data_IF_541765650029
#
_entry.id   IF_541765650029
#
_cell.length_a   1.000
_cell.length_b   1.000
_cell.length_c   1.000
_cell.angle_alpha   90.00
_cell.angle_beta   90.00
_cell.angle_gamma   90.00
#
_symmetry.space_group_name_H-M   'P 1'
#
loop_
_entity.id
_entity.type
_entity.pdbx_description
1 polymer ?
#
# COMPACT_ATOMS: atom_id res chain seq x y z
N UNK A 1 13.61 6.99 7.64
CA UNK A 1 12.74 6.93 6.93
C UNK A 1 12.81 5.73 5.60
N UNK A 2 11.95 4.99 5.29
CA UNK A 2 12.47 3.53 4.14
C UNK A 2 12.07 3.85 3.18
N UNK A 3 12.49 3.46 2.20
CA UNK A 3 12.69 3.34 0.76
C UNK A 3 11.47 1.61 0.32
N UNK A 4 10.73 2.11 -0.30
CA UNK A 4 10.50 0.61 -1.03
C UNK A 4 10.75 0.58 -2.10
N UNK A 5 11.33 -0.68 -2.94
CA UNK A 5 11.27 -0.72 -4.75
C UNK A 5 11.66 -2.69 -4.50
N UNK A 6 11.72 -3.33 -5.96
CA UNK A 6 11.36 -4.40 -5.98
C UNK A 6 12.97 -4.60 -5.47
N UNK A 7 12.53 -6.26 -5.07
CA UNK A 7 13.96 -7.39 -4.55
C UNK A 7 15.14 -7.24 -5.90
N UNK A 8 16.44 -6.86 -5.47
CA UNK A 8 17.35 -6.43 -6.64
C UNK A 8 18.84 -6.83 -5.79
N UNK A 9 19.72 -7.18 -6.94
CA UNK A 9 21.23 -8.31 -6.37
C UNK A 9 21.99 -7.31 -5.08
N UNK A 10 21.78 -6.17 -5.50
CA UNK A 10 22.71 -5.55 -4.44
C UNK A 10 21.82 -5.10 -2.76
N UNK A 11 20.29 -6.09 -2.87
CA UNK A 11 20.05 -5.96 -1.39
C UNK A 11 20.15 -7.20 -0.38
N UNK A 12 20.67 -6.76 0.61
CA UNK A 12 21.17 -7.75 1.75
C UNK A 12 20.14 -8.25 2.03
N UNK A 13 20.17 -9.68 2.82
CA UNK A 13 18.89 -10.44 3.15
C UNK A 13 19.64 -11.35 4.46
N UNK A 14 20.70 -11.61 4.29
CA UNK A 14 21.10 -12.91 4.97
C UNK A 14 21.12 -11.87 6.90
N UNK A 15 21.08 -10.66 7.34
CA UNK A 15 20.76 -10.49 8.61
C UNK A 15 19.16 -10.41 9.13
N UNK A 16 17.86 -10.52 7.82
CA UNK A 16 16.69 -10.31 8.54
C UNK A 16 16.43 -11.36 8.72
N UNK A 17 16.07 -11.18 10.31
CA UNK A 17 15.09 -11.86 11.34
C UNK A 17 13.64 -11.14 11.80
N UNK A 18 12.51 -11.13 10.69
CA UNK A 18 11.30 -11.40 11.29
C UNK A 18 10.60 -12.31 12.94
N UNK A 19 11.70 -13.52 13.66
CA UNK A 19 10.64 -13.80 14.02
C UNK A 19 9.73 -15.26 14.08
N UNK A 20 10.04 -15.04 12.48
CA UNK A 20 9.12 -16.86 11.88
C UNK A 20 9.97 -17.20 10.83
N UNK A 21 10.62 -18.54 11.59
CA UNK A 21 11.53 -18.74 10.56
C UNK A 21 11.28 -19.12 9.05
N UNK A 22 9.86 -19.40 8.66
CA UNK A 22 9.65 -19.63 7.38
C UNK A 22 9.43 -18.92 6.44
N UNK A 23 9.29 -17.32 7.18
CA UNK A 23 9.85 -16.00 6.39
C UNK A 23 10.73 -15.86 6.24
N UNK A 24 11.63 -16.10 7.08
CA UNK A 24 13.36 -15.73 7.22
C UNK A 24 13.79 -16.53 6.02
N UNK A 25 13.91 -17.56 5.72
CA UNK A 25 14.05 -18.95 5.04
C UNK A 25 13.61 -18.78 3.85
N UNK A 26 12.87 -18.15 3.36
CA UNK A 26 11.62 -17.76 2.18
C UNK A 26 12.41 -16.49 1.46
N UNK A 27 12.52 -15.56 2.02
CA UNK A 27 13.34 -14.81 1.89
C UNK A 27 14.62 -14.77 1.27
N UNK A 28 15.92 -15.43 1.87
CA UNK A 28 16.93 -15.32 2.02
C UNK A 28 17.21 -16.34 0.56
N UNK A 29 16.36 -17.67 1.07
CA UNK A 29 16.81 -19.03 -0.14
C UNK A 29 15.96 -18.94 -1.66
N UNK A 30 14.85 -18.19 -1.33
CA UNK A 30 13.29 -18.21 -2.30
C UNK A 30 12.93 -17.08 -3.17
N UNK A 31 13.03 -15.71 -2.31
CA UNK A 31 12.69 -15.19 -3.03
C UNK A 31 12.97 -14.32 -4.73
N UNK A 32 14.47 -14.19 -4.62
CA UNK A 32 14.96 -14.12 -5.67
C UNK A 32 14.85 -14.72 -7.34
N UNK A 33 14.61 -16.35 -6.80
CA UNK A 33 14.01 -17.76 -7.43
C UNK A 33 12.85 -17.36 -8.22
N UNK A 34 11.82 -17.27 -6.50
CA UNK A 34 10.29 -16.98 -7.00
C UNK A 34 10.15 -15.77 -8.22
N UNK A 35 10.81 -14.94 -8.01
CA UNK A 35 10.84 -13.50 -8.66
C UNK A 35 11.24 -13.44 -10.37
N UNK A 36 12.46 -14.11 -10.53
CA UNK A 36 13.17 -14.53 -11.74
C UNK A 36 12.17 -15.30 -12.80
N UNK A 37 11.81 -16.63 -11.92
CA UNK A 37 10.50 -17.53 -12.21
C UNK A 37 9.21 -17.19 -12.78
N UNK A 38 8.88 -15.73 -12.14
CA UNK A 38 7.70 -15.15 -12.55
C UNK A 38 6.59 -15.52 -11.84
N UNK A 39 6.89 -16.42 -10.61
CA UNK A 39 5.46 -16.84 -9.60
C UNK A 39 5.24 -15.65 -8.82
N UNK A 40 5.91 -14.79 -8.37
CA UNK A 40 6.09 -13.90 -7.47
C UNK A 40 6.84 -12.82 -7.67
N UNK A 41 6.19 -11.50 -7.32
CA UNK A 41 6.85 -10.47 -7.07
C UNK A 41 7.51 -9.62 -5.57
N UNK A 42 8.49 -9.61 -5.17
CA UNK A 42 8.73 -9.33 -3.96
C UNK A 42 9.38 -7.94 -3.85
N UNK A 43 9.21 -7.64 -2.75
CA UNK A 43 9.23 -6.21 -2.69
C UNK A 43 9.93 -5.98 -1.36
N UNK A 44 10.66 -4.99 -0.76
CA UNK A 44 11.73 -5.01 0.24
C UNK A 44 11.71 -3.27 0.71
N UNK A 45 11.76 -3.00 2.21
CA UNK A 45 12.36 -1.86 2.99
C UNK A 45 13.63 -1.51 2.90
N UNK A 46 14.53 -0.67 2.56
CA UNK A 46 16.03 -0.41 3.23
C UNK A 46 15.81 0.71 3.82
N UNK A 47 16.38 1.15 4.40
CA UNK A 47 16.91 2.18 5.64
C UNK A 47 17.87 3.22 4.12
N UNK A 48 17.68 4.26 4.11
CA UNK A 48 17.86 5.28 3.44
C UNK A 48 19.55 4.93 3.41
N UNK A 49 20.25 5.22 2.14
CA UNK A 49 21.62 4.76 2.15
C UNK A 49 22.31 3.30 2.41
N UNK A 50 21.17 2.38 2.65
CA UNK A 50 21.82 1.05 2.99
C UNK A 50 21.11 0.15 2.12
N UNK A 51 21.54 -0.80 1.79
CA UNK A 51 20.63 -2.09 1.61
C UNK A 51 20.59 -3.69 2.39
N UNK A 52 20.83 -3.49 3.36
CA UNK A 52 20.04 -4.13 4.36
C UNK A 52 19.01 -3.96 3.98
N UNK A 53 17.68 -5.32 4.57
CA UNK A 53 16.30 -5.70 3.77
C UNK A 53 16.03 -5.61 5.56
N UNK A 54 14.78 -4.26 5.50
CA UNK A 54 14.13 -4.43 7.02
C UNK A 54 12.81 -4.76 6.85
N UNK A 55 12.25 -5.08 5.65
CA UNK A 55 10.48 -5.38 5.41
C UNK A 55 10.62 -5.90 4.45
N UNK A 56 9.87 -6.84 4.32
CA UNK A 56 9.55 -7.31 2.68
C UNK A 56 7.80 -8.08 2.49
N UNK A 57 7.50 -7.95 1.41
CA UNK A 57 6.06 -8.43 1.56
C UNK A 57 6.49 -9.22 -0.63
N UNK A 58 5.41 -10.07 -0.78
CA UNK A 58 5.49 -10.79 -2.03
C UNK A 58 3.97 -10.79 -2.34
N UNK A 59 3.54 -10.47 -3.65
CA UNK A 59 2.32 -10.60 -4.17
C UNK A 59 2.64 -12.10 -5.32
N UNK A 60 1.03 -12.31 -5.63
CA UNK A 60 1.27 -13.18 -6.52
C UNK A 60 -0.11 -13.03 -6.87
N UNK A 61 -0.47 -13.59 -8.59
CA UNK A 61 -2.38 -13.66 -9.07
C UNK A 61 -2.41 -15.12 -8.26
N UNK A 62 -3.48 -15.33 -8.38
CA UNK A 62 -4.31 -16.39 -8.04
C UNK A 62 -5.58 -16.34 -8.03
N UNK A 63 -6.26 -17.16 -7.17
CA UNK A 63 -8.07 -16.95 -7.54
C UNK A 63 -8.80 -17.68 -6.34
N UNK A 64 -9.96 -17.67 -5.90
CA UNK A 64 -10.95 -17.73 -4.58
C UNK A 64 -12.21 -18.58 -5.49
N UNK A 65 -12.77 -19.74 -4.47
CA UNK A 65 -14.10 -20.24 -5.11
C UNK A 65 -15.04 -19.76 -4.49
N UNK A 66 -15.88 -19.12 -5.19
CA UNK A 66 -17.22 -19.02 -5.27
C UNK A 66 -17.91 -19.64 -3.78
N UNK A 67 -17.58 -20.49 -3.22
CA UNK A 67 -18.31 -21.16 -2.58
C UNK A 67 -18.06 -20.78 -0.87
N UNK A 68 -16.80 -19.97 -0.53
CA UNK A 68 -16.23 -19.60 0.61
C UNK A 68 -16.38 -18.15 0.33
N UNK A 69 -16.90 -17.30 -0.77
CA UNK A 69 -17.21 -15.62 -0.34
C UNK A 69 -18.75 -15.37 -0.62
N UNK A 70 -18.86 -14.32 0.48
CA UNK A 70 -20.37 -13.49 0.01
C UNK A 70 -20.81 -13.01 -1.35
N UNK A 71 -21.76 -13.01 -2.21
CA UNK A 71 -22.17 -12.52 -3.36
C UNK A 71 -21.43 -11.16 -3.59
N UNK A 72 -21.14 -10.32 -2.82
CA UNK A 72 -20.60 -9.14 -3.07
C UNK A 72 -19.07 -9.27 -3.23
N UNK A 73 -18.32 -10.13 -2.64
CA UNK A 73 -17.16 -10.40 -2.72
C UNK A 73 -16.48 -11.15 -4.08
N UNK A 74 -17.97 -12.18 -4.53
CA UNK A 74 -17.71 -12.68 -5.79
C UNK A 74 -18.09 -11.85 -7.02
N UNK A 75 -19.44 -11.34 -6.64
CA UNK A 75 -19.45 -10.08 -8.13
C UNK A 75 -19.88 -10.81 -9.48
N UNK A 76 -20.97 -12.18 -9.15
CA UNK A 76 -21.13 -13.05 -10.34
C UNK A 76 -20.12 -14.72 -10.78
N UNK A 77 -19.11 -14.11 -10.34
CA UNK A 77 -18.04 -15.22 -10.61
C UNK A 77 -18.18 -16.64 -9.92
N UNK A 78 -17.74 -17.77 -10.75
CA UNK A 78 -17.68 -18.75 -9.96
C UNK A 78 -15.83 -19.45 -9.16
N UNK A 79 -15.22 -18.38 -9.92
CA UNK A 79 -13.85 -18.48 -9.78
C UNK A 79 -13.26 -17.07 -9.75
N UNK A 80 -12.78 -16.30 -8.71
CA UNK A 80 -13.19 -14.71 -8.63
C UNK A 80 -11.49 -14.84 -8.29
N UNK A 81 -11.26 -14.00 -9.87
CA UNK A 81 -9.77 -13.45 -9.70
C UNK A 81 -8.85 -12.80 -8.44
N UNK A 82 -7.80 -12.64 -8.16
CA UNK A 82 -7.17 -12.47 -7.09
C UNK A 82 -5.96 -12.26 -7.41
N UNK A 83 -5.29 -11.17 -6.19
CA UNK A 83 -4.13 -10.97 -5.90
C UNK A 83 -4.01 -11.45 -4.12
N UNK A 84 -2.53 -12.78 -3.96
CA UNK A 84 -2.33 -13.34 -2.56
C UNK A 84 -1.29 -12.39 -2.84
N UNK A 85 -0.95 -11.79 -1.18
CA UNK A 85 -0.07 -11.60 -0.34
C UNK A 85 0.37 -12.76 0.17
N UNK A 86 1.80 -13.25 -1.05
CA UNK A 86 1.81 -14.51 -0.39
C UNK A 86 2.90 -14.69 0.95
N UNK A 87 3.80 -13.38 1.18
CA UNK A 87 4.48 -13.28 2.69
C UNK A 87 4.45 -11.63 2.74
N UNK A 88 4.57 -11.41 4.20
CA UNK A 88 4.48 -10.26 4.41
C UNK A 88 5.25 -10.28 6.11
N UNK A 89 6.30 -9.30 6.43
CA UNK A 89 6.89 -9.86 6.83
C UNK A 89 7.79 -8.16 7.70
N UNK A 90 8.21 -7.72 9.09
CA UNK A 90 8.83 -6.84 9.42
C UNK A 90 9.83 -7.34 10.11
N UNK A 91 11.24 -6.91 9.90
CA UNK A 91 12.47 -7.45 10.77
C UNK A 91 11.63 -7.30 12.09
N UNK A 92 12.77 -7.67 13.12
CA UNK A 92 12.39 -7.75 14.64
C UNK A 92 12.76 -5.92 15.09
N UNK A 93 13.64 -5.74 14.91
CA UNK A 93 14.04 -4.37 14.43
C UNK A 93 13.02 -3.38 14.49
N UNK A 94 11.87 -3.53 13.92
CA UNK A 94 10.97 -2.35 13.12
C UNK A 94 9.98 -3.10 13.79
N UNK A 95 10.06 -4.21 14.99
CA UNK A 95 8.61 -4.59 15.54
C UNK A 95 7.72 -3.61 16.59
N UNK A 96 6.46 -3.61 16.68
CA UNK A 96 6.53 -2.52 17.98
C UNK A 96 5.93 -1.38 17.40
N UNK A 97 6.92 -0.64 16.33
CA UNK A 97 6.67 0.66 16.07
C UNK A 97 5.52 1.49 14.83
N UNK A 98 4.58 0.46 14.86
CA UNK A 98 3.10 0.66 14.08
C UNK A 98 3.39 0.34 12.43
N UNK A 99 4.92 -0.02 12.40
CA UNK A 99 5.16 0.34 10.67
C UNK A 99 4.66 -0.82 9.83
N UNK A 100 3.59 -1.99 10.50
CA UNK A 100 3.32 -2.83 9.95
C UNK A 100 1.90 -2.51 8.69
N UNK A 101 1.24 -1.38 9.68
CA UNK A 101 0.38 -0.80 8.87
C UNK A 101 1.20 0.05 7.60
N UNK A 102 1.76 0.73 7.74
CA UNK A 102 2.61 1.53 6.60
C UNK A 102 3.03 0.07 5.30
N UNK A 103 3.75 -0.75 5.90
CA UNK A 103 3.89 -1.83 5.22
C UNK A 103 2.79 -2.49 4.32
N UNK A 104 1.78 -2.34 5.27
CA UNK A 104 0.46 -3.02 4.05
C UNK A 104 -0.40 -2.24 3.13
N UNK A 105 -0.05 -0.67 3.73
CA UNK A 105 -0.29 0.17 2.71
C UNK A 105 0.45 0.45 1.36
N UNK A 106 1.58 -0.04 1.49
CA UNK A 106 2.39 -0.18 0.68
C UNK A 106 2.00 -1.89 -0.57
N UNK A 107 2.15 -2.51 0.01
CA UNK A 107 1.56 -3.50 -0.66
C UNK A 107 0.18 -3.50 -1.20
N UNK A 108 -0.82 -2.69 -1.10
CA UNK A 108 -1.82 -2.45 -1.06
C UNK A 108 -1.97 -1.49 -2.34
N UNK A 109 -1.17 -0.58 -2.20
CA UNK A 109 -0.90 0.71 -3.45
C UNK A 109 -0.34 -0.52 -4.86
N UNK A 110 1.12 -1.29 -4.27
CA UNK A 110 0.95 -2.03 -5.55
C UNK A 110 -0.02 -3.34 -6.23
N UNK A 111 -0.79 -3.81 -5.09
CA UNK A 111 -1.56 -4.68 -5.61
C UNK A 111 -2.47 -4.08 -6.44
N UNK A 112 -3.34 -2.64 -5.79
CA UNK A 112 -4.15 -2.03 -6.97
C UNK A 112 -3.74 -1.73 -7.91
N UNK A 113 -2.37 -1.15 -8.26
CA UNK A 113 -1.83 -0.56 -9.29
C UNK A 113 -2.02 -1.78 -10.31
N UNK A 114 -1.34 -3.30 -9.58
CA UNK A 114 -1.30 -3.92 -10.81
C UNK A 114 -3.26 -4.78 -11.17
N UNK A 115 -3.74 -4.45 -10.20
CA UNK A 115 -5.33 -4.93 -10.53
C UNK A 115 -5.93 -3.97 -11.54
N UNK A 116 -5.36 -2.73 -11.92
CA UNK A 116 -6.02 -1.86 -12.22
C UNK A 116 -5.61 -1.51 -13.86
N UNK A 117 -3.88 -2.29 -14.34
CA UNK A 117 -3.67 -2.76 -15.57
C UNK A 117 -4.44 -4.31 -16.01
N UNK A 118 -4.16 -5.33 -15.25
CA UNK A 118 -4.62 -6.26 -15.46
C UNK A 118 -6.13 -7.13 -15.11
N UNK A 119 -6.62 -6.38 -14.60
CA UNK A 119 -7.80 -7.24 -13.64
C UNK A 119 -7.45 -8.19 -12.01
N UNK A 120 -8.47 -7.88 -11.14
CA UNK A 120 -8.22 -8.63 -9.96
C UNK A 120 -9.85 -7.61 -9.06
N UNK A 121 -10.24 -8.94 -8.61
CA UNK A 121 -11.44 -8.56 -7.92
C UNK A 121 -10.97 -8.10 -6.39
N UNK A 122 -10.08 -9.34 -6.21
CA UNK A 122 -10.07 -9.42 -4.47
C UNK A 122 -8.45 -9.52 -4.03
N UNK A 123 -8.10 -9.06 -2.85
CA UNK A 123 -6.83 -9.02 -2.41
C UNK A 123 -7.13 -10.05 -1.17
N UNK A 124 -5.92 -11.22 -1.06
CA UNK A 124 -6.44 -12.44 -0.75
C UNK A 124 -4.81 -12.69 0.42
N UNK A 125 -4.92 -12.40 1.60
CA UNK A 125 -4.16 -13.16 3.05
C UNK A 125 -4.49 -14.40 3.32
N UNK A 126 -3.24 -15.16 3.26
CA UNK A 126 -3.16 -16.32 4.16
C UNK A 126 -2.58 -15.82 5.68
N UNK A 127 -2.98 -15.97 6.58
CA UNK A 127 -2.65 -15.58 7.97
C UNK A 127 -2.35 -17.15 8.55
N UNK A 128 -0.72 -16.87 8.98
CA UNK A 128 -0.04 -17.97 9.68
C UNK A 128 -0.60 -18.55 11.17
N UNK A 129 -1.49 -17.40 11.69
CA UNK A 129 -2.13 -17.95 12.72
C UNK A 129 -3.11 -16.71 12.97
N UNK A 130 -4.07 -17.52 14.16
CA UNK A 130 -5.35 -16.50 14.53
C UNK A 130 -5.01 -15.04 14.95
N UNK A 131 -3.89 -14.86 15.43
CA UNK A 131 -3.64 -13.20 15.82
C UNK A 131 -3.02 -12.49 14.66
N UNK A 132 -2.37 -13.31 13.44
CA UNK A 132 -2.35 -12.41 12.53
C UNK A 132 -3.43 -12.09 11.45
N UNK A 133 -4.51 -13.07 11.85
CA UNK A 133 -5.85 -13.14 11.26
C UNK A 133 -6.29 -11.77 11.63
N UNK A 134 -6.48 -11.67 13.00
CA UNK A 134 -7.25 -10.91 13.30
C UNK A 134 -6.46 -9.02 13.25
N UNK A 135 -5.69 -9.30 12.86
CA UNK A 135 -4.25 -8.24 12.65
C UNK A 135 -5.21 -7.64 10.97
N UNK A 136 -5.29 -8.53 9.97
CA UNK A 136 -6.10 -8.21 8.66
C UNK A 136 -7.71 -8.01 8.82
N UNK A 137 -7.96 -8.64 9.82
CA UNK A 137 -9.74 -8.38 10.03
C UNK A 137 -9.67 -6.87 10.81
N UNK A 138 -8.72 -6.50 11.28
CA UNK A 138 -9.16 -4.84 12.12
C UNK A 138 -8.82 -3.92 10.73
N UNK A 139 -8.34 -4.16 9.32
CA UNK A 139 -7.95 -3.57 8.39
C UNK A 139 -8.90 -3.70 7.27
N UNK A 140 -9.93 -4.09 7.62
CA UNK A 140 -11.36 -4.38 6.43
C UNK A 140 -11.06 -5.41 5.49
N UNK A 141 -9.93 -6.54 6.20
CA UNK A 141 -10.27 -8.12 5.81
C UNK A 141 -11.26 -8.61 6.32
N UNK A 142 -11.82 -9.80 5.43
CA UNK A 142 -13.33 -10.67 6.14
C UNK A 142 -12.37 -12.45 5.67
N UNK A 143 -12.47 -13.69 6.76
CA UNK A 143 -12.31 -14.18 6.81
C UNK A 143 -13.15 -15.10 5.43
N UNK A 144 -12.79 -16.32 4.85
CA UNK A 144 -13.99 -16.57 3.78
C UNK A 144 -15.07 -17.78 4.28
N UNK A 145 -15.80 -18.18 3.93
CA UNK A 145 -16.41 -19.36 4.40
C UNK A 145 -15.91 -20.49 4.99
N UNK A 146 -15.60 -21.02 6.29
CA UNK A 146 -14.88 -22.37 6.30
C UNK A 146 -13.41 -22.40 6.38
N UNK A 147 -12.57 -21.38 6.08
CA UNK A 147 -11.72 -21.34 6.76
C UNK A 147 -11.04 -19.23 7.05
N UNK A 148 -11.07 -19.45 8.61
CA UNK A 148 -10.75 -18.08 9.45
C UNK A 148 -9.43 -17.86 8.99
N UNK A 149 -8.69 -18.65 8.55
CA UNK A 149 -7.02 -18.11 8.57
C UNK A 149 -6.69 -17.68 6.88
N UNK A 150 -7.76 -17.43 6.08
CA UNK A 150 -7.60 -17.26 4.58
C UNK A 150 -9.03 -15.69 4.62
N UNK A 151 -8.19 -14.76 4.44
CA UNK A 151 -9.41 -13.79 4.63
C UNK A 151 -8.81 -12.57 2.92
N UNK A 152 -9.68 -12.12 2.61
CA UNK A 152 -9.98 -11.82 1.34
C UNK A 152 -10.76 -9.73 1.17
N UNK A 153 -10.15 -9.07 0.99
CA UNK A 153 -10.64 -7.81 1.01
C UNK A 153 -10.87 -7.42 -0.72
N UNK A 154 -11.92 -6.66 -0.90
CA UNK A 154 -11.90 -6.36 -2.53
C UNK A 154 -10.71 -4.98 -2.98
N UNK A 155 -10.24 -4.86 -3.93
CA UNK A 155 -9.57 -4.23 -4.89
C UNK A 155 -10.37 -2.82 -4.60
N UNK A 156 -11.46 -2.83 -4.84
CA UNK A 156 -12.49 -1.50 -4.93
C UNK A 156 -12.38 -1.28 -3.42
N UNK A 157 -12.37 -1.58 -2.54
CA UNK A 157 -12.62 -0.97 -0.92
C UNK A 157 -10.88 -0.43 -0.81
N UNK A 158 -9.82 -1.82 -0.87
CA UNK A 158 -8.32 -1.41 -0.82
C UNK A 158 -8.26 0.36 -1.70
N UNK A 159 -8.79 0.40 -2.73
CA UNK A 159 -8.61 1.71 -3.53
C UNK A 159 -9.00 3.04 -3.09
N UNK A 160 -10.73 2.67 -2.45
CA UNK A 160 -11.05 3.61 -1.45
C UNK A 160 -10.79 4.24 -0.41
N UNK A 161 -9.97 3.29 0.35
CA UNK A 161 -8.99 3.06 1.54
C UNK A 161 -7.86 4.36 1.04
N UNK A 162 -7.38 4.00 0.11
CA UNK A 162 -5.85 4.69 -0.39
C UNK A 162 -6.76 6.30 -1.09
N UNK A 163 -7.69 6.35 -1.52
CA UNK A 163 -7.66 7.35 -2.38
C UNK A 163 -8.31 8.60 -0.70
N UNK A 164 -8.15 8.14 0.32
CA UNK A 164 -8.36 8.83 1.29
C UNK A 164 -7.48 9.73 1.13
N UNK A 165 -7.59 10.69 0.61
CA UNK A 165 -6.42 12.16 0.77
C UNK A 165 -5.19 11.89 -0.14
N UNK A 166 -5.13 11.18 -1.61
CA UNK A 166 -4.40 11.64 -2.86
C UNK A 166 -4.63 12.82 -3.36
N UNK A 167 -3.02 13.60 -3.13
CA UNK A 167 -2.59 14.53 -4.00
C UNK A 167 -2.04 14.09 -5.36
N UNK A 168 -2.89 14.13 -6.86
CA UNK A 168 -2.47 13.64 -7.94
C UNK A 168 -1.69 14.74 -8.52
N UNK A 169 0.23 14.61 -8.93
CA UNK A 169 0.30 15.41 -9.78
C UNK A 169 0.68 15.62 -11.22
N UNK A 170 0.17 16.38 -12.19
CA UNK A 170 0.04 15.99 -13.55
C UNK A 170 0.85 17.23 -13.97
N UNK A 171 2.16 17.12 -14.66
CA UNK A 171 2.74 18.24 -15.75
C UNK A 171 2.59 18.34 -16.67
N UNK A 172 2.12 19.35 -17.27
CA UNK A 172 2.66 19.53 -18.70
C UNK A 172 2.80 20.85 -18.94
N UNK A 173 3.87 21.22 -20.56
CA UNK A 173 3.90 22.47 -20.42
C UNK A 173 4.50 23.39 -19.60
N UNK A 174 5.17 23.06 -18.46
CA UNK A 174 5.68 23.80 -17.60
C UNK A 174 4.30 24.03 -16.39
N UNK A 175 3.51 23.93 -15.91
CA UNK A 175 2.69 23.89 -15.23
C UNK A 175 2.21 22.50 -14.89
N UNK A 176 1.54 22.24 -13.40
CA UNK A 176 1.51 21.37 -12.61
C UNK A 176 0.06 20.92 -12.19
N UNK A 177 -0.61 20.43 -12.37
CA UNK A 177 -2.07 19.94 -11.83
C UNK A 177 -2.38 19.26 -10.62
N UNK A 178 -2.66 19.62 -9.38
CA UNK A 178 -2.57 18.74 -8.34
C UNK A 178 -4.19 18.51 -7.97
N UNK A 179 -4.44 17.30 -8.24
CA UNK A 179 -6.00 16.75 -8.15
C UNK A 179 -5.79 15.85 -6.76
N UNK A 180 -6.71 17.08 -5.78
CA UNK A 180 -7.20 16.36 -4.58
C UNK A 180 -8.28 15.15 -4.55
N UNK A 181 -8.17 14.26 -4.55
CA UNK A 181 -9.59 13.35 -4.57
C UNK A 181 -9.78 12.73 -3.30
N UNK A 182 -11.14 12.43 -3.20
CA UNK A 182 -11.79 11.70 -1.95
C UNK A 182 -12.71 10.27 -2.54
N UNK A 183 -12.63 9.67 -1.23
CA UNK A 183 -13.26 8.08 -2.34
C UNK A 183 -14.57 8.18 -2.74
N UNK A 184 -15.50 9.89 -2.25
CA UNK A 184 -16.55 9.74 -2.64
C UNK A 184 -16.91 10.19 -4.08
N UNK A 185 -15.49 10.56 -4.71
CA UNK A 185 -15.38 11.25 -6.21
C UNK A 185 -15.28 12.87 -6.14
N UNK A 186 -15.27 13.36 -5.27
CA UNK A 186 -14.95 14.98 -4.83
C UNK A 186 -14.00 15.22 -5.05
N UNK A 187 -13.54 15.63 -6.28
CA UNK A 187 -12.01 16.27 -6.54
C UNK A 187 -11.87 17.48 -6.71
N UNK A 188 -10.77 18.03 -5.76
CA UNK A 188 -10.75 19.27 -5.81
C UNK A 188 -9.28 19.75 -6.89
N UNK A 189 -9.23 20.50 -7.71
CA UNK A 189 -8.15 20.91 -9.30
C UNK A 189 -8.02 22.16 -8.91
N UNK A 190 -6.30 22.49 -8.61
CA UNK A 190 -5.99 23.57 -8.63
C UNK A 190 -4.58 23.19 -9.43
N UNK A 191 -4.35 24.12 -10.92
CA UNK A 191 -3.40 24.69 -11.28
C UNK A 191 -2.32 25.37 -10.90
N UNK A 192 -1.12 24.58 -10.33
CA UNK A 192 0.19 25.65 -9.81
C UNK A 192 1.25 25.82 -10.73
N UNK A 193 1.60 26.86 -10.55
CA UNK A 193 3.39 26.85 -11.28
C UNK A 193 4.50 25.76 -10.89
N UNK A 194 5.93 25.80 -11.53
CA UNK A 194 6.67 24.96 -10.87
C UNK A 194 7.22 25.38 -9.62
N UNK A 195 6.92 26.70 -9.17
CA UNK A 195 7.55 27.05 -7.72
C UNK A 195 6.86 27.05 -6.45
N UNK A 196 5.39 27.14 -7.08
CA UNK A 196 4.65 26.52 -5.96
C UNK A 196 4.27 25.80 -5.43
N UNK A 197 4.40 24.37 -6.58
CA UNK A 197 4.57 23.05 -6.51
C UNK A 197 5.64 22.76 -5.41
N UNK A 198 6.61 22.99 -5.45
CA UNK A 198 7.94 23.26 -4.89
C UNK A 198 7.60 23.49 -3.33
N UNK A 199 6.94 24.24 -3.21
CA UNK A 199 6.51 24.72 -2.17
C UNK A 199 5.31 24.24 -1.12
N UNK A 200 4.70 23.45 -2.00
CA UNK A 200 3.28 22.70 -1.40
C UNK A 200 3.90 21.14 -1.00
N UNK A 201 5.36 20.69 -1.95
CA UNK A 201 5.82 19.76 -1.44
C UNK A 201 6.58 19.30 -0.37
N UNK A 202 7.65 20.86 0.02
CA UNK A 202 8.00 21.07 1.28
C UNK A 202 6.71 21.31 2.49
N UNK A 203 5.98 21.61 2.21
CA UNK A 203 4.99 21.93 3.22
C UNK A 203 4.26 20.77 3.56
N UNK A 204 4.36 19.77 2.57
CA UNK A 204 3.44 18.27 3.02
C UNK A 204 4.62 17.47 3.85
N UNK A 205 6.04 17.79 3.18
CA UNK A 205 6.87 16.81 3.70
C UNK A 205 6.81 16.89 5.84
N UNK A 206 6.66 18.59 5.43
CA UNK A 206 6.89 18.78 6.86
C UNK A 206 5.74 18.88 7.55
N UNK A 207 4.29 18.32 7.36
CA UNK A 207 3.33 18.23 7.55
C UNK A 207 3.56 16.52 8.02
N UNK A 208 3.72 15.96 6.79
CA UNK A 208 3.67 14.87 7.47
C UNK A 208 4.74 13.96 8.50
N UNK A 209 6.18 15.17 8.61
CA UNK A 209 6.96 14.35 9.95
C UNK A 209 6.49 15.50 11.09
N UNK A 210 5.27 16.15 10.85
CA UNK A 210 4.20 16.55 12.34
C UNK A 210 3.57 15.34 12.68
N UNK A 211 2.97 15.38 11.42
CA UNK A 211 1.43 14.18 11.45
C UNK A 211 1.36 12.89 12.19
N UNK A 212 2.65 12.46 13.07
CA UNK A 212 3.01 11.20 13.64
C UNK A 212 1.81 11.13 14.99
N UNK A 213 1.01 12.28 15.10
CA UNK A 213 -0.22 12.08 16.32
C UNK A 213 -1.97 11.96 15.72
N UNK A 214 -2.08 12.11 14.31
CA UNK A 214 -3.30 12.65 13.74
C UNK A 214 -3.96 11.97 12.44
N UNK A 215 -4.76 11.22 12.10
CA UNK A 215 -5.18 11.21 10.23
C UNK A 215 -4.90 12.28 9.53
N UNK A 216 -4.45 12.53 8.76
CA UNK A 216 -4.48 13.18 7.14
C UNK A 216 -5.49 13.34 6.81
N UNK A 217 -6.19 14.43 7.54
CA UNK A 217 -7.89 14.67 6.71
C UNK A 217 -7.91 15.84 5.18
N UNK A 218 -8.62 15.96 4.59
CA UNK A 218 -8.95 16.61 3.53
C UNK A 218 -9.16 18.38 3.64
N UNK A 219 -9.59 18.68 5.54
CA UNK A 219 -9.77 19.63 5.92
C UNK A 219 -7.70 19.59 5.99
N UNK A 220 -7.30 19.21 6.45
CA UNK A 220 -5.87 19.59 6.88
C UNK A 220 -4.77 19.86 5.59
N UNK A 221 -5.15 18.95 4.35
CA UNK A 221 -4.69 18.84 3.35
C UNK A 221 -4.37 20.08 2.63
N UNK A 222 -5.78 20.57 2.18
CA UNK A 222 -6.13 21.92 2.24
C UNK A 222 -5.83 22.88 2.61
N UNK A 223 -5.41 23.44 4.24
CA UNK A 223 -5.03 23.80 5.01
C UNK A 223 -3.71 23.72 4.79
N UNK A 224 -2.36 22.62 4.69
CA UNK A 224 -1.60 22.84 4.62
C UNK A 224 -1.03 23.53 2.82
N UNK A 225 -1.99 23.03 1.90
CA UNK A 225 -1.73 23.56 0.66
C UNK A 225 -2.11 25.22 0.38
N UNK A 226 -2.94 25.42 1.45
CA UNK A 226 -3.27 27.18 1.20
C UNK A 226 -2.04 27.65 2.08
N UNK A 227 -1.57 27.07 3.21
CA UNK A 227 -0.68 27.78 3.75
C UNK A 227 0.93 27.86 2.94
N UNK A 228 0.88 26.58 2.02
CA UNK A 228 2.22 26.69 1.32
C UNK A 228 1.87 27.46 0.09
N UNK A 229 1.00 28.30 -0.09
CA UNK A 229 0.65 28.97 -1.53
C UNK A 229 0.49 30.94 -1.02
N UNK A 230 0.35 30.70 0.33
CA UNK A 230 -0.34 32.18 0.62
C UNK A 230 -1.56 32.60 0.18
N UNK A 231 -2.31 31.34 -0.70
CA UNK A 231 -3.97 31.97 -1.10
C UNK A 231 -4.43 30.48 -0.77
N UNK A 232 -6.14 30.79 -0.76
CA UNK A 232 -7.10 29.61 -1.18
C UNK A 232 -6.75 29.37 -2.64
N UNK A 233 -5.97 28.40 -2.60
CA UNK A 233 -6.51 27.54 -4.30
C UNK A 233 -8.05 27.36 -5.02
N UNK A 234 -8.89 27.08 -3.88
CA UNK A 234 -9.97 25.76 -4.10
C UNK A 234 -11.08 27.26 -4.28
N UNK A 235 -11.01 28.35 -3.53
CA UNK A 235 -12.27 29.42 -3.41
C UNK A 235 -12.83 29.30 -4.95
N UNK A 236 -14.13 29.12 -5.01
CA UNK A 236 -14.84 29.47 -6.51
C UNK A 236 -14.80 30.85 -6.07
N UNK A 237 -14.77 31.79 -7.52
CA UNK A 237 -15.37 32.91 -7.37
C UNK A 237 -16.62 32.90 -7.34
#
# INVERSE_FOLDING_TARGET
>A
MFLSSRLKDQHQLDKFDCGEPSLNVWLIEHARRAQLAGTSRTYVWTPEGADDVVAYYSIAPTQVERAGLTGGQAGGFNIVPAYLLTRFALDRSLQGQQLSDDLLLDAIEVITKAATVAGGRLIVVDAINSQVAMYYQRRGFQPIKGDPLRLVMKVETAKRALSTGLVTVSAQGGLAGLVLSTPHGEAASVVVSSDELRAIARQLEHHADSASAHPTTMASLREAIRTALGRDPFATD
#
